data_IF_366687275147
#
_entry.id   IF_366687275147
#
_cell.length_a   1.000
_cell.length_b   1.000
_cell.length_c   1.000
_cell.angle_alpha   90.00
_cell.angle_beta   90.00
_cell.angle_gamma   90.00
#
_symmetry.space_group_name_H-M   'P 1'
#
loop_
_entity.id
_entity.type
_entity.pdbx_description
1 polymer ?
#
# COMPACT_ATOMS: atom_id res chain seq x y z
N UNK A 1 25.27 7.54 -3.25
CA UNK A 1 23.84 7.48 -2.97
C UNK A 1 23.34 6.42 -2.46
N UNK A 2 22.18 6.40 -1.25
CA UNK A 2 21.64 5.26 -0.81
C UNK A 2 20.43 5.42 -1.66
N UNK A 3 20.35 3.98 -2.32
CA UNK A 3 19.00 3.81 -2.81
C UNK A 3 17.90 3.30 -1.63
N UNK A 4 16.39 3.98 -1.64
CA UNK A 4 15.75 4.39 -1.05
C UNK A 4 14.50 3.52 -1.97
N UNK A 5 13.68 2.26 -1.31
CA UNK A 5 12.71 1.30 -2.09
C UNK A 5 11.36 2.46 -1.92
N UNK A 6 10.50 2.24 -2.56
CA UNK A 6 9.22 2.84 -2.65
C UNK A 6 8.15 1.92 -3.43
N UNK A 7 7.09 1.88 -2.70
CA UNK A 7 6.32 0.80 -3.09
C UNK A 7 4.74 1.39 -3.53
N UNK A 8 4.32 1.15 -4.23
CA UNK A 8 2.74 1.49 -4.71
C UNK A 8 1.67 0.93 -4.26
N UNK A 9 0.28 1.43 -4.06
CA UNK A 9 -0.71 1.30 -3.73
C UNK A 9 -1.66 2.06 -3.77
N UNK A 10 -3.01 1.06 -3.72
CA UNK A 10 -4.37 2.11 -4.18
C UNK A 10 -4.94 2.58 -2.39
N UNK A 11 -5.38 3.40 -2.41
CA UNK A 11 -5.87 3.67 -1.20
C UNK A 11 -7.27 4.36 -1.46
N UNK A 12 -8.32 3.33 -1.00
CA UNK A 12 -9.91 3.49 0.13
C UNK A 12 -9.84 4.13 1.12
N UNK A 13 -10.78 5.05 0.87
CA UNK A 13 -11.29 5.89 2.78
C UNK A 13 -13.16 5.28 2.36
N UNK A 14 -13.66 5.36 3.44
CA UNK A 14 -15.27 5.03 3.99
C UNK A 14 -15.23 5.88 5.01
N UNK A 15 -16.10 6.87 5.08
CA UNK A 15 -16.44 7.20 6.49
C UNK A 15 -17.95 7.15 6.70
N UNK A 16 -18.83 6.77 7.48
CA UNK A 16 -20.19 6.53 7.97
C UNK A 16 -20.65 5.64 7.07
N UNK A 17 -19.84 4.48 5.90
CA UNK A 17 -20.03 3.93 4.59
C UNK A 17 -20.44 4.47 3.24
N UNK A 18 -20.25 5.91 3.41
CA UNK A 18 -19.93 6.36 2.34
C UNK A 18 -18.64 6.91 1.76
N UNK A 19 -18.09 6.74 0.78
CA UNK A 19 -16.88 7.53 0.02
C UNK A 19 -16.76 8.78 0.49
N UNK A 20 -15.25 8.89 0.50
CA UNK A 20 -14.78 10.37 1.58
C UNK A 20 -14.56 10.98 0.41
N UNK A 21 -15.01 12.72 0.24
CA UNK A 21 -14.71 13.56 -0.08
C UNK A 21 -12.44 13.22 0.29
N UNK A 22 -11.77 13.57 -0.84
CA UNK A 22 -10.12 13.18 -0.48
C UNK A 22 -9.59 14.39 -0.13
N UNK A 23 -10.48 15.59 -0.77
CA UNK A 23 -9.91 17.15 -0.78
C UNK A 23 -10.01 17.46 0.42
N UNK A 24 -11.39 17.05 0.74
CA UNK A 24 -11.56 17.65 2.25
C UNK A 24 -10.99 16.49 3.32
N UNK A 25 -10.79 15.37 3.33
CA UNK A 25 -10.11 14.36 4.06
C UNK A 25 -8.37 14.93 3.97
N UNK A 26 -8.17 15.02 2.93
CA UNK A 26 -6.50 15.98 2.68
C UNK A 26 -6.36 17.19 3.71
N UNK A 27 -7.27 17.65 3.63
CA UNK A 27 -7.43 19.15 4.32
C UNK A 27 -7.17 18.91 5.59
N UNK A 28 -7.97 18.17 6.52
CA UNK A 28 -8.11 17.60 7.82
C UNK A 28 -6.86 16.74 8.28
N UNK A 29 -6.55 16.31 7.53
CA UNK A 29 -5.28 16.10 7.07
C UNK A 29 -4.13 16.68 7.97
N UNK A 30 -4.09 18.12 7.61
CA UNK A 30 -2.85 18.85 7.36
C UNK A 30 -3.09 19.31 9.57
N UNK A 31 -4.70 19.44 9.61
CA UNK A 31 -5.04 19.68 10.83
C UNK A 31 -4.38 19.05 12.13
N UNK A 32 -3.98 17.57 11.53
CA UNK A 32 -3.79 16.72 12.67
C UNK A 32 -2.64 16.31 12.72
N UNK A 33 -1.18 17.26 12.12
CA UNK A 33 0.12 17.24 12.25
C UNK A 33 0.31 17.29 14.08
N UNK A 34 1.49 16.32 14.16
CA UNK A 34 1.50 16.29 15.81
C UNK A 34 0.86 15.01 16.18
N UNK A 35 -0.43 14.43 15.57
CA UNK A 35 -1.08 13.82 16.22
C UNK A 35 -0.09 12.57 16.35
N UNK A 36 -0.11 12.06 17.76
CA UNK A 36 0.69 10.82 18.38
C UNK A 36 -0.66 9.42 18.16
N UNK A 37 -0.11 8.50 17.43
CA UNK A 37 -1.30 7.17 17.23
C UNK A 37 -0.80 6.16 18.01
N UNK A 38 -1.44 5.38 18.49
CA UNK A 38 -1.05 4.09 19.05
C UNK A 38 -1.41 3.02 17.86
N UNK A 39 -0.65 2.48 16.79
CA UNK A 39 -1.26 2.05 16.16
C UNK A 39 -1.17 0.03 16.03
N UNK A 40 0.35 -0.31 16.64
CA UNK A 40 -0.46 -1.59 17.41
C UNK A 40 0.19 -1.93 18.90
N UNK A 41 0.33 -2.49 19.94
CA UNK A 41 0.49 -2.67 21.04
C UNK A 41 1.54 -1.95 21.64
N UNK A 42 2.93 -1.99 20.88
CA UNK A 42 4.18 -1.03 21.30
C UNK A 42 4.37 -0.18 20.09
N UNK A 43 3.20 0.44 19.50
CA UNK A 43 4.04 0.80 17.86
C UNK A 43 2.85 1.93 17.83
N UNK A 44 3.61 3.51 17.85
CA UNK A 44 3.20 4.86 17.90
C UNK A 44 3.93 5.25 16.40
N UNK A 45 2.73 5.84 16.01
CA UNK A 45 2.81 6.58 14.53
C UNK A 45 2.63 8.38 14.35
N UNK A 46 3.42 9.27 14.34
CA UNK A 46 3.27 11.08 14.57
C UNK A 46 3.16 11.41 12.90
N UNK A 47 2.15 12.01 13.10
CA UNK A 47 2.05 12.54 11.34
C UNK A 47 3.03 14.15 11.80
N UNK A 48 4.49 14.27 10.92
CA UNK A 48 5.42 15.00 11.44
C UNK A 48 4.92 16.70 10.62
N UNK A 49 4.68 15.94 9.04
CA UNK A 49 4.49 16.67 8.30
C UNK A 49 3.00 16.36 7.04
N UNK A 50 1.84 17.21 6.92
CA UNK A 50 1.06 17.39 5.89
C UNK A 50 0.93 18.66 5.19
N UNK A 51 1.29 18.28 3.82
CA UNK A 51 1.36 19.52 3.16
C UNK A 51 0.56 18.93 1.66
N UNK A 52 0.13 19.84 1.79
CA UNK A 52 -0.96 19.33 0.33
C UNK A 52 0.07 19.84 -1.01
N UNK A 53 -0.39 19.98 -2.11
CA UNK A 53 0.78 20.21 -3.19
C UNK A 53 -0.38 20.47 -4.52
N UNK A 54 -1.21 20.30 -4.59
CA UNK A 54 -2.95 20.49 -5.51
C UNK A 54 -3.81 20.36 -4.56
N UNK A 55 -5.10 19.99 -4.70
CA UNK A 55 -5.97 19.61 -4.50
C UNK A 55 -6.64 18.48 -4.46
N UNK A 56 -5.56 17.25 -4.89
CA UNK A 56 -6.22 16.07 -5.00
C UNK A 56 -4.67 14.88 -4.22
N UNK A 57 -3.15 16.26 -3.85
CA UNK A 57 -2.44 15.78 -3.83
C UNK A 57 -2.24 16.23 -2.30
N UNK A 58 -1.18 15.05 -1.51
CA UNK A 58 -0.94 15.36 0.03
C UNK A 58 0.54 14.20 -0.09
N UNK A 59 1.54 15.61 0.45
CA UNK A 59 2.94 14.80 1.04
C UNK A 59 2.70 14.37 2.73
N UNK A 60 3.21 13.36 2.88
CA UNK A 60 3.22 13.24 4.62
C UNK A 60 4.19 12.62 5.20
N UNK A 61 4.88 12.78 6.22
CA UNK A 61 6.06 12.58 7.04
C UNK A 61 5.56 12.12 7.66
N UNK A 62 5.97 10.77 8.08
CA UNK A 62 5.46 10.34 9.46
C UNK A 62 6.81 9.73 9.77
N UNK A 63 7.10 9.55 11.63
CA UNK A 63 7.92 9.07 12.90
C UNK A 63 7.29 8.05 13.12
N UNK A 64 7.61 6.58 13.21
CA UNK A 64 6.86 5.53 13.57
C UNK A 64 7.95 4.46 14.00
N UNK A 65 7.59 4.53 15.53
CA UNK A 65 8.57 3.35 16.24
C UNK A 65 8.05 2.88 17.61
N UNK A 66 8.34 1.96 18.77
CA UNK A 66 8.13 1.48 19.85
C UNK A 66 9.20 2.41 20.70
N UNK A 67 7.74 2.72 21.54
CA UNK A 67 7.87 3.98 22.54
C UNK A 67 8.06 3.02 23.93
N UNK A 68 8.12 1.96 24.27
CA UNK A 68 8.68 0.92 24.97
C UNK A 68 10.20 0.52 24.80
N UNK A 69 10.76 0.88 23.53
CA UNK A 69 11.88 -0.48 22.83
C UNK A 69 13.13 0.53 23.62
N UNK A 70 14.10 -0.47 23.33
CA UNK A 70 15.45 -0.04 23.27
C UNK A 70 16.33 0.86 22.14
N UNK A 71 17.21 1.50 22.33
CA UNK A 71 17.63 1.73 20.90
C UNK A 71 19.40 1.16 21.43
N UNK A 72 19.94 0.28 20.64
CA UNK A 72 21.47 0.28 20.81
C UNK A 72 22.40 1.12 20.06
N UNK A 73 23.25 1.77 20.59
CA UNK A 73 24.09 2.12 19.92
C UNK A 73 25.37 1.37 20.25
N UNK A 74 26.30 1.77 19.61
CA UNK A 74 27.83 0.84 19.11
C UNK A 74 28.66 1.98 19.84
N UNK A 75 29.02 2.34 20.89
CA UNK A 75 30.11 2.86 21.43
C UNK A 75 31.93 2.77 20.71
N UNK A 76 32.25 4.02 19.69
CA UNK A 76 33.36 2.86 19.07
C UNK A 76 34.67 3.41 20.13
N UNK A 77 34.84 4.52 21.16
CA UNK A 77 35.54 4.81 22.02
C UNK A 77 35.85 4.06 23.11
N UNK A 78 34.41 2.96 23.76
CA UNK A 78 34.06 1.98 24.60
C UNK A 78 34.35 0.59 24.60
N UNK A 79 34.68 0.61 22.86
CA UNK A 79 34.25 -0.64 22.28
C UNK A 79 33.13 -1.42 22.82
N UNK A 80 31.76 -0.92 23.16
CA UNK A 80 30.29 -1.87 23.82
C UNK A 80 29.16 -0.91 23.21
N UNK A 81 28.26 -1.83 23.28
CA UNK A 81 27.35 -1.62 22.98
C UNK A 81 26.36 -0.64 24.07
N UNK A 82 26.22 0.51 23.80
CA UNK A 82 25.42 1.28 24.56
C UNK A 82 23.86 1.17 24.80
N UNK A 83 22.92 0.82 25.55
CA UNK A 83 21.48 0.83 25.23
C UNK A 83 21.08 1.92 25.98
N UNK A 84 20.30 2.44 25.10
CA UNK A 84 18.97 3.38 25.72
C UNK A 84 17.75 2.91 25.66
N UNK A 85 17.69 2.87 26.86
CA UNK A 85 15.73 2.60 27.01
C UNK A 85 14.79 4.07 26.33
N UNK A 86 13.80 3.69 26.01
CA UNK A 86 13.03 4.81 25.42
C UNK A 86 12.12 5.57 26.71
N UNK A 87 11.77 6.95 27.20
CA UNK A 87 11.13 7.46 27.43
C UNK A 87 9.78 8.50 27.06
N UNK A 88 9.12 9.19 28.10
CA UNK A 88 8.26 9.65 27.77
C UNK A 88 8.14 10.97 26.76
N UNK A 89 9.28 11.03 26.79
CA UNK A 89 9.54 12.33 25.83
C UNK A 89 10.57 12.13 24.53
N UNK A 90 10.85 11.15 24.37
CA UNK A 90 11.84 10.38 23.21
C UNK A 90 12.18 9.20 23.23
N UNK A 91 12.19 8.40 21.99
CA UNK A 91 11.76 7.24 21.68
C UNK A 91 12.30 7.06 20.44
N UNK A 92 13.05 5.75 20.55
CA UNK A 92 13.41 5.08 18.98
C UNK A 92 12.30 5.41 17.55
N UNK A 93 12.64 6.04 16.78
CA UNK A 93 11.78 6.21 15.29
C UNK A 93 12.14 6.45 14.36
N UNK A 94 11.49 5.65 13.33
CA UNK A 94 11.95 5.86 11.90
C UNK A 94 11.18 6.81 10.80
N UNK A 95 11.55 7.88 9.87
CA UNK A 95 11.34 8.25 9.12
C UNK A 95 10.64 7.63 8.31
N UNK A 96 8.85 8.03 7.86
CA UNK A 96 8.53 7.27 6.48
C UNK A 96 8.17 8.47 5.39
N UNK A 97 7.92 8.39 4.73
CA UNK A 97 7.46 9.52 3.64
C UNK A 97 6.45 8.89 2.53
N UNK A 98 5.55 9.71 2.69
CA UNK A 98 4.16 9.12 1.47
C UNK A 98 4.08 10.26 0.85
N UNK A 99 3.25 10.01 -0.33
CA UNK A 99 2.88 10.93 -1.09
C UNK A 99 1.71 9.72 -1.96
N UNK A 100 0.63 10.69 -1.57
CA UNK A 100 -1.21 10.23 -1.53
C UNK A 100 -1.48 11.16 -3.06
N UNK A 101 -1.55 10.87 -3.84
CA UNK A 101 -2.68 11.38 -5.23
C UNK A 101 -3.84 10.87 -5.26
N UNK A 102 -4.93 11.78 -4.99
CA UNK A 102 -6.51 10.79 -5.47
C UNK A 102 -7.04 11.84 -6.49
N UNK A 103 -7.17 11.27 -7.42
CA UNK A 103 -8.20 11.77 -8.29
C UNK A 103 -8.84 10.95 -9.60
N UNK A 104 -9.75 11.57 -10.64
CA UNK A 104 -10.76 10.74 -11.42
C UNK A 104 -9.67 9.91 -11.86
N UNK A 105 -8.63 9.93 -12.28
CA UNK A 105 -7.41 8.52 -12.75
C UNK A 105 -6.88 7.71 -11.92
N UNK A 106 -7.63 8.43 -10.70
CA UNK A 106 -7.20 7.22 -9.54
C UNK A 106 -6.09 7.69 -8.52
N UNK A 107 -6.60 6.69 -7.10
CA UNK A 107 -6.38 6.77 -6.14
C UNK A 107 -4.72 6.25 -5.56
N UNK A 108 -3.57 6.91 -5.27
CA UNK A 108 -2.33 6.45 -6.03
C UNK A 108 -1.61 6.36 -4.46
N UNK A 109 -0.79 5.86 -3.62
CA UNK A 109 -0.15 6.11 -2.74
C UNK A 109 1.32 5.28 -3.43
N UNK A 110 2.26 6.32 -2.96
CA UNK A 110 3.62 6.05 -3.29
C UNK A 110 4.17 5.98 -1.71
N UNK A 111 5.01 5.30 -1.10
CA UNK A 111 5.26 4.91 0.04
C UNK A 111 6.83 3.98 0.66
N UNK A 112 7.47 5.19 1.12
CA UNK A 112 8.63 4.75 1.42
C UNK A 112 8.77 3.50 2.43
N UNK A 113 9.16 2.45 1.25
CA UNK A 113 9.37 1.30 2.32
C UNK A 113 10.28 0.66 3.33
N UNK A 114 11.06 1.47 4.11
CA UNK A 114 12.34 1.03 5.47
C UNK A 114 11.80 -0.13 6.25
N UNK A 115 12.71 -1.01 7.07
CA UNK A 115 12.41 -1.88 7.58
C UNK A 115 12.24 -0.88 9.31
N UNK A 116 11.43 -1.09 9.49
CA UNK A 116 10.87 -0.41 10.78
C UNK A 116 10.52 1.19 10.31
N UNK A 117 10.02 1.06 9.60
CA UNK A 117 9.19 2.80 9.34
C UNK A 117 8.01 1.82 9.25
N UNK A 118 6.78 3.15 9.20
CA UNK A 118 4.87 2.76 8.81
C UNK A 118 4.98 2.10 7.71
N UNK A 119 4.35 1.18 8.12
CA UNK A 119 4.17 -0.62 6.86
C UNK A 119 2.39 0.41 6.28
N UNK A 120 1.89 -0.27 5.32
CA UNK A 120 0.26 -0.24 4.78
C UNK A 120 -0.79 -0.31 5.98
N UNK A 121 -0.09 -1.52 6.28
CA UNK A 121 -0.99 -1.83 8.07
C UNK A 121 -1.42 -0.79 8.75
N UNK A 122 0.08 -0.17 9.19
CA UNK A 122 0.05 0.65 10.09
C UNK A 122 -0.17 1.89 9.59
N UNK A 123 -0.49 2.52 8.55
CA UNK A 123 -0.73 3.46 7.81
C UNK A 123 -2.36 3.59 7.85
N UNK A 124 -3.18 2.42 7.73
CA UNK A 124 -4.57 2.01 7.75
C UNK A 124 -5.24 2.46 8.74
N UNK A 125 -4.22 1.77 10.00
CA UNK A 125 -4.43 2.24 11.38
C UNK A 125 -4.70 3.42 12.16
N UNK A 126 -3.42 4.21 11.51
CA UNK A 126 -3.07 5.78 11.74
C UNK A 126 -4.11 6.60 11.07
N UNK A 127 -4.50 6.25 10.19
CA UNK A 127 -5.90 7.16 9.25
C UNK A 127 -7.28 6.81 9.88
N UNK A 128 -7.59 5.72 10.19
CA UNK A 128 -8.68 5.27 11.00
C UNK A 128 -8.65 6.61 12.64
N UNK A 129 -7.58 6.22 12.83
CA UNK A 129 -7.62 6.73 14.61
C UNK A 129 -7.31 7.85 14.66
N UNK A 130 -6.32 8.80 13.91
CA UNK A 130 -5.94 10.11 13.77
C UNK A 130 -7.20 10.68 14.45
N UNK A 131 -7.56 12.22 15.03
CA UNK A 131 -8.51 12.95 15.24
C UNK A 131 -8.87 13.51 14.16
N UNK A 132 -9.71 13.33 13.26
CA UNK A 132 -10.21 14.31 11.98
C UNK A 132 -11.88 15.10 11.76
N UNK A 133 -11.57 16.28 12.12
CA UNK A 133 -12.99 16.46 12.01
C UNK A 133 -14.08 16.69 10.87
N UNK A 134 -15.12 16.16 10.98
CA UNK A 134 -15.97 16.02 9.95
C UNK A 134 -16.06 14.76 9.32
N UNK A 135 -14.85 13.53 9.89
CA UNK A 135 -14.66 12.34 9.38
C UNK A 135 -15.04 11.37 11.02
N UNK A 136 -15.81 10.96 11.18
CA UNK A 136 -16.25 9.84 12.02
C UNK A 136 -16.83 8.49 11.66
N UNK A 137 -15.99 7.65 12.31
CA UNK A 137 -16.14 5.92 11.87
C UNK A 137 -15.62 5.63 10.79
N UNK A 138 -13.87 6.23 10.24
CA UNK A 138 -13.58 5.99 9.03
C UNK A 138 -13.26 4.43 8.91
N UNK A 139 -12.90 3.84 7.93
CA UNK A 139 -12.40 2.29 7.27
C UNK A 139 -11.55 3.24 5.99
N UNK A 140 -10.45 2.45 6.56
CA UNK A 140 -9.01 2.72 5.46
C UNK A 140 -8.39 1.54 4.61
N UNK A 141 -8.05 1.07 3.50
CA UNK A 141 -7.91 0.62 2.79
C UNK A 141 -6.65 0.73 1.61
N UNK A 142 -5.40 -0.09 2.12
CA UNK A 142 -4.03 0.38 1.48
C UNK A 142 -4.16 -1.13 0.56
N UNK A 143 -4.10 -1.10 -0.47
CA UNK A 143 -4.23 -2.09 -1.06
C UNK A 143 -2.76 -2.24 -2.77
N UNK A 144 -2.23 -3.12 -2.58
CA UNK A 144 -1.14 -3.13 -3.47
C UNK A 144 -1.29 -2.89 -4.99
N UNK A 145 -0.46 -2.59 -5.91
CA UNK A 145 -0.58 -1.75 -7.23
C UNK A 145 -0.15 -3.28 -7.83
N UNK A 146 -0.39 -4.05 -8.57
CA UNK A 146 0.26 -5.04 -9.05
C UNK A 146 1.31 -4.36 -10.12
N UNK A 147 2.40 -5.11 -10.80
CA UNK A 147 3.10 -4.47 -11.81
C UNK A 147 2.58 -5.32 -12.82
N UNK A 148 3.13 -5.29 -14.29
CA UNK A 148 2.88 -6.14 -15.12
C UNK A 148 3.64 -7.02 -15.34
N UNK A 149 4.49 -7.24 -14.31
CA UNK A 149 5.19 -8.45 -14.42
C UNK A 149 4.31 -10.11 -13.79
N UNK A 150 3.77 -9.35 -12.86
CA UNK A 150 2.43 -10.08 -12.16
C UNK A 150 1.67 -10.89 -13.40
N UNK A 151 1.18 -10.30 -14.22
CA UNK A 151 0.33 -10.70 -15.37
C UNK A 151 0.71 -11.46 -16.76
N UNK A 152 2.34 -10.86 -16.87
CA UNK A 152 2.88 -11.76 -17.36
C UNK A 152 3.77 -12.95 -16.87
N UNK A 153 3.57 -13.10 -15.76
CA UNK A 153 4.09 -14.61 -14.94
C UNK A 153 2.38 -15.40 -14.88
N UNK A 154 1.53 -14.60 -14.56
CA UNK A 154 0.34 -15.82 -15.03
C UNK A 154 0.04 -15.89 -16.24
N UNK A 155 0.25 -14.82 -17.40
CA UNK A 155 0.41 -15.56 -19.09
C UNK A 155 1.92 -16.62 -19.24
N UNK A 156 2.52 -16.61 -18.40
CA UNK A 156 3.48 -17.95 -18.99
C UNK A 156 2.99 -18.83 -18.36
N UNK A 157 2.02 -19.56 -17.66
CA UNK A 157 1.60 -20.49 -17.02
C UNK A 157 0.90 -21.15 -18.23
N UNK A 158 2.20 -22.34 -18.85
CA UNK A 158 0.75 -23.35 -19.67
C UNK A 158 -0.40 -24.50 -19.17
N UNK A 159 -0.58 -24.31 -17.97
CA UNK A 159 -1.12 -24.73 -16.80
C UNK A 159 -1.75 -24.21 -15.08
N UNK A 160 -2.52 -23.85 -14.79
CA UNK A 160 -3.12 -23.03 -13.77
C UNK A 160 -4.13 -24.31 -13.08
N UNK A 161 -3.27 -25.08 -12.21
CA UNK A 161 -4.39 -25.56 -10.67
C UNK A 161 -4.54 -24.97 -9.85
N UNK A 162 -4.58 -23.81 -9.11
CA UNK A 162 -4.90 -23.06 -8.51
C UNK A 162 -5.20 -21.47 -8.17
N UNK A 163 -5.77 -20.77 -7.90
CA UNK A 163 -6.10 -19.28 -8.10
C UNK A 163 -7.00 -18.69 -7.43
N UNK A 164 -6.09 -17.79 -6.23
CA UNK A 164 -6.58 -17.63 -5.35
C UNK A 164 -6.55 -15.98 -4.72
N UNK A 165 -7.93 -15.26 -4.26
CA UNK A 165 -7.69 -13.82 -4.42
C UNK A 165 -8.19 -13.62 -3.03
N UNK A 166 -8.21 -12.35 -2.30
CA UNK A 166 -8.46 -11.93 -1.25
C UNK A 166 -8.88 -9.93 -1.88
N UNK A 167 -10.12 -9.74 -1.95
CA UNK A 167 -10.66 -8.67 -2.44
C UNK A 167 -10.96 -7.85 -0.80
N UNK A 168 -10.55 -6.61 -1.00
CA UNK A 168 -11.04 -5.45 -0.20
C UNK A 168 -12.72 -5.11 -0.34
N UNK A 169 -13.39 -4.35 0.78
CA UNK A 169 -14.56 -3.84 0.09
C UNK A 169 -14.32 -2.39 -0.60
N UNK A 170 -14.29 -2.20 -2.32
CA UNK A 170 -14.80 -1.37 -3.21
C UNK A 170 -15.16 0.33 -2.20
N UNK A 171 -15.09 0.90 -2.59
CA UNK A 171 -15.60 2.47 -2.88
C UNK A 171 -16.89 2.33 -3.41
N UNK A 172 -18.03 2.20 -2.86
CA UNK A 172 -19.37 2.41 -3.31
C UNK A 172 -19.76 2.88 -4.66
N UNK A 173 -19.03 4.18 -4.94
CA UNK A 173 -19.24 4.76 -5.77
C UNK A 173 -18.97 4.60 -7.59
N UNK A 174 -18.10 3.33 -7.68
CA UNK A 174 -17.94 3.22 -8.66
C UNK A 174 -18.24 1.81 -9.32
N UNK A 175 -18.75 1.81 -10.19
CA UNK A 175 -19.40 0.58 -10.82
C UNK A 175 -18.87 -0.22 -11.93
N UNK A 176 -17.44 0.10 -12.04
CA UNK A 176 -16.47 -0.24 -12.87
C UNK A 176 -16.09 -1.79 -13.16
N UNK A 177 -16.60 -2.58 -11.74
CA UNK A 177 -16.13 -4.17 -11.15
C UNK A 177 -17.44 -4.49 -10.77
N UNK A 178 -18.18 -4.73 -11.42
CA UNK A 178 -19.64 -5.53 -11.09
C UNK A 178 -19.39 -7.09 -11.61
N UNK A 179 -17.90 -7.48 -10.38
CA UNK A 179 -17.59 -8.77 -10.35
C UNK A 179 -18.42 -9.74 -9.08
N UNK A 180 -18.87 -10.80 -9.11
CA UNK A 180 -19.75 -11.30 -8.02
C UNK A 180 -19.04 -11.39 -6.54
N UNK A 181 -17.80 -12.05 -6.78
CA UNK A 181 -16.62 -10.96 -5.61
C UNK A 181 -17.16 -9.94 -4.23
N UNK A 182 -17.49 -9.17 -5.21
CA UNK A 182 -17.88 -7.44 -4.53
C UNK A 182 -19.14 -7.33 -4.21
N UNK A 183 -19.96 -8.13 -5.02
CA UNK A 183 -21.16 -8.41 -4.83
C UNK A 183 -21.61 -9.20 -3.41
N UNK A 184 -20.93 -9.90 -3.61
CA UNK A 184 -20.81 -11.00 -1.92
C UNK A 184 -20.44 -10.11 -1.00
N UNK A 185 -19.48 -9.45 -1.09
CA UNK A 185 -18.97 -8.86 -0.09
C UNK A 185 -19.70 -7.58 0.34
N UNK A 186 -20.26 -7.20 -0.73
CA UNK A 186 -21.87 -5.93 -0.15
C UNK A 186 -22.55 -6.65 0.52
N UNK A 187 -23.30 -7.60 0.02
CA UNK A 187 -24.81 -8.26 0.21
C UNK A 187 -24.50 -8.82 1.76
N UNK A 188 -23.66 -9.12 1.74
CA UNK A 188 -23.33 -9.86 3.36
C UNK A 188 -22.26 -8.65 4.21
N UNK A 189 -22.25 -7.82 4.06
CA UNK A 189 -21.72 -6.36 4.99
C UNK A 189 -19.85 -6.79 5.45
N UNK A 190 -19.24 -7.64 4.14
CA UNK A 190 -17.89 -8.53 4.96
C UNK A 190 -16.92 -7.12 4.85
N UNK A 191 -16.22 -7.18 5.48
CA UNK A 191 -14.95 -6.59 5.17
C UNK A 191 -13.88 -7.04 4.55
N UNK A 192 -13.23 -8.22 3.83
CA UNK A 192 -12.98 -8.90 2.98
C UNK A 192 -13.82 -9.82 2.24
N UNK A 193 -13.26 -9.99 1.33
CA UNK A 193 -13.89 -11.34 0.45
C UNK A 193 -12.50 -12.38 -0.47
N UNK A 194 -12.53 -13.53 -0.07
CA UNK A 194 -11.93 -14.19 -0.34
C UNK A 194 -11.90 -15.66 -1.00
N UNK A 195 -11.80 -15.37 -2.22
CA UNK A 195 -11.76 -16.81 -3.40
C UNK A 195 -10.76 -18.11 -3.71
N UNK A 196 -10.99 -19.33 -3.06
CA UNK A 196 -10.10 -20.01 -4.06
C UNK A 196 -11.22 -21.03 -4.88
N UNK A 197 -10.22 -21.17 -6.17
CA UNK A 197 -10.63 -22.45 -6.83
C UNK A 197 -9.29 -23.28 -7.73
N UNK A 198 -9.91 -24.52 -7.55
CA UNK A 198 -8.91 -25.77 -7.53
C UNK A 198 -9.26 -26.53 -8.76
N UNK A 199 -8.28 -26.40 -9.99
CA UNK A 199 -8.67 -27.83 -11.00
C UNK A 199 -8.43 -29.14 -10.46
N UNK A 200 -9.23 -30.10 -11.33
CA UNK A 200 -9.01 -31.45 -10.76
C UNK A 200 -7.69 -31.65 -11.26
N UNK A 201 -7.34 -33.24 -10.80
CA UNK A 201 -6.33 -34.37 -11.44
C UNK A 201 -6.01 -33.75 -12.64
N UNK A 202 -4.91 -33.19 -13.75
CA UNK A 202 -4.98 -33.53 -14.60
C UNK A 202 -5.84 -32.05 -15.57
N UNK A 203 -6.51 -31.83 -15.39
CA UNK A 203 -6.82 -30.43 -15.65
C UNK A 203 -6.19 -29.17 -15.55
N UNK A 204 -6.94 -28.48 -16.03
CA UNK A 204 -6.62 -26.34 -15.69
C UNK A 204 -7.78 -26.07 -15.26
N UNK A 205 -7.15 -24.20 -14.96
CA UNK A 205 -8.29 -23.36 -14.67
C UNK A 205 -7.81 -22.71 -15.87
N UNK A 206 -9.33 -22.14 -16.43
CA UNK A 206 -9.27 -21.04 -17.49
C UNK A 206 -8.38 -19.89 -17.56
N UNK A 207 -7.27 -19.26 -18.51
CA UNK A 207 -6.86 -18.28 -17.77
C UNK A 207 -7.67 -16.89 -18.13
N UNK A 208 -8.53 -17.16 -18.93
CA UNK A 208 -9.04 -15.77 -20.04
C UNK A 208 -10.87 -15.72 -19.11
N UNK A 209 -11.07 -17.26 -18.75
CA UNK A 209 -12.23 -17.28 -17.26
C UNK A 209 -12.27 -17.08 -15.95
N UNK A 210 -13.70 -17.06 -15.58
CA UNK A 210 -13.60 -17.49 -13.78
C UNK A 210 -12.43 -16.52 -13.34
N UNK A 211 -12.31 -17.36 -11.79
CA UNK A 211 -11.35 -16.75 -11.16
C UNK A 211 -9.80 -16.29 -11.39
N UNK A 212 -9.66 -16.45 -12.50
CA UNK A 212 -7.90 -16.10 -12.74
C UNK A 212 -8.74 -15.22 -13.61
N UNK A 213 -9.38 -14.65 -14.78
CA UNK A 213 -10.17 -13.29 -15.47
C UNK A 213 -10.54 -12.36 -14.57
N UNK A 214 -10.94 -12.73 -13.53
CA UNK A 214 -11.22 -11.94 -12.22
C UNK A 214 -10.23 -11.08 -11.38
N UNK A 215 -9.07 -12.13 -11.41
CA UNK A 215 -7.63 -12.03 -10.81
C UNK A 215 -6.85 -10.73 -11.72
N UNK A 216 -6.76 -10.94 -12.89
CA UNK A 216 -6.19 -10.40 -14.17
C UNK A 216 -6.99 -8.66 -14.12
N UNK A 217 -8.80 -8.72 -14.59
CA UNK A 217 -9.40 -7.70 -14.22
C UNK A 217 -8.92 -6.24 -13.12
N UNK A 218 -9.01 -7.18 -12.16
CA UNK A 218 -8.80 -6.47 -11.22
C UNK A 218 -7.61 -5.33 -10.61
N UNK A 219 -6.47 -6.63 -11.24
CA UNK A 219 -4.86 -6.12 -10.97
C UNK A 219 -4.22 -5.01 -11.94
N UNK A 220 -5.20 -5.28 -13.19
CA UNK A 220 -5.31 -3.86 -14.13
C UNK A 220 -5.98 -2.51 -13.78
N UNK A 221 -6.92 -2.80 -12.85
CA UNK A 221 -7.69 -1.34 -12.85
C UNK A 221 -6.88 -0.20 -11.94
N UNK A 222 -7.18 0.87 -12.00
CA UNK A 222 -6.37 1.77 -12.00
C UNK A 222 -7.02 2.15 -10.52
N UNK A 223 -7.65 1.38 -9.63
CA UNK A 223 -7.90 1.36 -8.08
C UNK A 223 -8.13 0.03 -7.70
N UNK A 224 -7.35 -0.74 -7.73
CA UNK A 224 -7.19 -2.31 -7.23
C UNK A 224 -7.74 -2.45 -5.70
N UNK A 225 -8.72 -3.08 -5.73
CA UNK A 225 -9.35 -3.65 -4.58
C UNK A 225 -8.61 -4.78 -3.88
N UNK A 226 -7.25 -5.45 -4.27
CA UNK A 226 -6.86 -6.63 -4.01
C UNK A 226 -5.77 -6.31 -3.38
N UNK A 227 -6.43 -6.99 -1.92
CA UNK A 227 -4.96 -7.05 -0.58
C UNK A 227 -4.26 -8.20 -1.10
N UNK A 228 -4.52 -9.54 -1.54
CA UNK A 228 -3.74 -10.66 -1.72
C UNK A 228 -3.99 -11.35 -3.14
N UNK A 229 -3.10 -11.97 -4.18
CA UNK A 229 -3.25 -13.05 -4.32
C UNK A 229 -2.55 -14.01 -5.07
N UNK A 230 -2.73 -15.02 -5.51
CA UNK A 230 -2.06 -16.06 -5.94
C UNK A 230 -2.48 -16.83 -7.57
N UNK A 231 -1.68 -17.51 -8.00
CA UNK A 231 -1.61 -18.15 -9.16
C UNK A 231 -0.44 -19.45 -9.25
N UNK A 232 -0.88 -20.51 -8.81
CA UNK A 232 -0.45 -21.67 -8.90
C UNK A 232 -0.23 -22.63 -10.50
N UNK A 233 0.59 -22.69 -10.80
CA UNK A 233 0.41 -23.15 -11.99
C UNK A 233 1.93 -24.05 -12.79
N UNK A 234 2.22 -24.37 -13.99
CA UNK A 234 3.09 -24.79 -14.68
C UNK A 234 3.92 -24.08 -15.52
N UNK A 235 4.49 -23.81 -15.95
CA UNK A 235 5.21 -22.90 -17.21
C UNK A 235 6.12 -23.97 -18.02
N UNK A 236 6.19 -23.35 -19.16
CA UNK A 236 7.05 -24.34 -20.73
C UNK A 236 8.15 -24.66 -19.99
N UNK A 237 8.83 -26.37 -19.96
CA UNK A 237 10.23 -26.79 -19.47
C UNK A 237 9.82 -27.28 -18.43
N UNK A 238 8.94 -26.76 -17.01
CA UNK A 238 9.10 -26.83 -15.99
C UNK A 238 8.79 -28.19 -15.30
N UNK A 239 9.27 -28.90 -14.77
CA UNK A 239 8.71 -30.35 -13.87
C UNK A 239 7.89 -30.03 -12.08
N UNK A 240 7.84 -28.97 -12.04
CA UNK A 240 7.37 -28.56 -10.40
C UNK A 240 6.39 -27.40 -11.14
N UNK A 241 5.42 -27.05 -10.14
CA UNK A 241 4.34 -26.36 -9.89
C UNK A 241 5.25 -25.04 -9.30
N UNK A 242 4.50 -23.81 -9.73
CA UNK A 242 5.24 -22.06 -9.42
C UNK A 242 4.14 -21.73 -9.06
N UNK A 243 4.17 -20.92 -7.91
CA UNK A 243 2.78 -19.25 -7.35
C UNK A 243 3.35 -18.47 -7.32
N UNK A 244 3.19 -17.70 -8.51
CA UNK A 244 2.87 -16.52 -9.17
C UNK A 244 2.19 -15.44 -7.42
N UNK A 245 2.61 -14.95 -6.64
CA UNK A 245 2.03 -13.54 -5.74
C UNK A 245 2.18 -12.17 -5.50
N UNK A 246 0.92 -11.92 -5.65
CA UNK A 246 0.96 -10.47 -5.98
C UNK A 246 1.99 -9.47 -4.88
N UNK A 247 2.17 -10.09 -3.37
CA UNK A 247 3.65 -9.38 -2.60
C UNK A 247 5.00 -9.48 -3.38
N UNK A 248 4.86 -10.50 -4.20
CA UNK A 248 6.02 -10.38 -4.88
C UNK A 248 6.13 -9.27 -6.26
N UNK A 249 5.28 -9.30 -7.02
CA UNK A 249 5.31 -8.68 -8.26
C UNK A 249 4.11 -6.87 -7.93
N UNK A 250 4.33 -6.87 -6.93
CA UNK A 250 3.49 -4.92 -6.75
C UNK A 250 4.70 -4.30 -7.28
N UNK A 251 3.87 -3.16 -8.07
CA UNK A 251 4.84 -1.97 -8.45
C UNK A 251 5.81 -1.43 -7.53
N UNK A 252 6.55 -1.17 -7.50
CA UNK A 252 7.92 -0.55 -7.03
C UNK A 252 9.00 -0.08 -7.58
N UNK A 253 9.51 1.25 -7.13
CA UNK A 253 10.86 1.81 -7.55
C UNK A 253 12.09 2.01 -6.52
N UNK A 254 13.13 2.56 -7.09
CA UNK A 254 14.32 2.93 -6.35
C UNK A 254 14.70 4.52 -6.58
N UNK A 255 14.29 4.85 -5.62
CA UNK A 255 15.15 6.97 -5.44
C UNK A 255 15.78 6.47 -4.94
N UNK A 256 17.30 7.53 -5.46
CA UNK A 256 18.84 7.69 -4.68
C UNK A 256 18.65 9.24 -4.19
N UNK A 257 19.08 8.18 -3.07
CA UNK A 257 19.06 9.82 -1.64
C UNK A 257 20.85 9.68 -1.47
N UNK A 258 20.96 11.02 -1.19
CA UNK A 258 22.30 11.80 -0.90
C UNK A 258 22.13 11.92 0.37
N UNK A 259 22.87 10.74 1.51
CA UNK A 259 23.14 11.12 3.20
C UNK A 259 23.75 11.77 3.65
N UNK A 260 24.54 12.70 2.91
CA UNK A 260 24.89 13.65 3.20
C UNK A 260 24.65 15.54 3.45
N UNK A 261 23.49 15.05 2.21
CA UNK A 261 22.51 16.49 2.25
C UNK A 261 22.04 17.05 3.99
N UNK A 262 21.58 17.55 4.51
CA UNK A 262 20.42 17.76 5.92
C UNK A 262 18.93 17.07 5.33
N UNK A 263 18.70 16.60 6.55
CA UNK A 263 17.52 15.81 6.66
C UNK A 263 16.61 16.22 6.06
N UNK A 264 15.71 17.75 6.57
CA UNK A 264 15.03 18.76 5.67
C UNK A 264 15.06 18.66 3.95
N UNK A 265 16.55 18.74 3.35
CA UNK A 265 16.56 18.39 1.97
C UNK A 265 16.49 17.08 1.22
N UNK A 266 16.83 16.27 2.25
CA UNK A 266 16.51 14.73 1.75
C UNK A 266 15.12 14.00 1.96
N UNK A 267 14.42 14.85 2.82
CA UNK A 267 12.93 14.72 2.64
C UNK A 267 12.03 15.71 1.40
N UNK A 268 12.57 16.48 1.33
CA UNK A 268 11.83 17.35 -0.05
C UNK A 268 12.30 16.64 -1.40
N UNK A 269 13.47 16.41 -1.42
CA UNK A 269 13.86 15.60 -2.51
C UNK A 269 13.50 14.02 -2.84
N UNK A 270 13.03 13.09 -1.44
CA UNK A 270 12.59 12.06 -1.84
C UNK A 270 11.24 12.54 -1.89
N UNK A 271 10.43 13.85 -1.13
CA UNK A 271 8.88 13.68 -1.57
C UNK A 271 8.58 14.30 -3.23
N UNK A 272 9.42 14.70 -3.89
CA UNK A 272 9.35 15.29 -5.34
C UNK A 272 10.13 14.17 -6.38
N UNK A 273 11.14 13.03 -5.73
CA UNK A 273 10.96 12.06 -6.67
C UNK A 273 9.67 11.47 -6.65
N UNK A 274 8.76 11.08 -5.72
CA UNK A 274 7.83 10.25 -5.21
C UNK A 274 6.60 10.57 -5.89
N UNK A 275 6.37 12.47 -6.05
CA UNK A 275 5.53 13.13 -7.08
C UNK A 275 5.67 12.73 -8.49
N UNK A 276 7.15 12.45 -9.00
CA UNK A 276 7.31 12.04 -10.36
C UNK A 276 6.77 10.73 -10.39
N UNK A 277 7.38 9.58 -9.82
CA UNK A 277 7.25 8.29 -9.90
C UNK A 277 5.09 8.14 -9.84
N UNK A 278 4.30 8.60 -9.22
CA UNK A 278 2.82 8.80 -8.94
C UNK A 278 2.84 8.96 -10.27
N UNK A 279 3.14 10.27 -11.18
CA UNK A 279 2.91 10.20 -12.47
C UNK A 279 3.24 9.33 -13.79
N UNK A 280 4.70 8.27 -13.23
CA UNK A 280 4.98 7.73 -14.06
C UNK A 280 3.94 6.41 -14.13
N UNK A 281 3.44 6.21 -12.68
CA UNK A 281 2.58 4.81 -12.40
C UNK A 281 1.73 4.90 -13.40
N UNK A 282 0.76 6.07 -12.76
CA UNK A 282 -0.68 6.18 -13.58
C UNK A 282 -0.69 6.36 -14.83
N UNK A 283 0.67 7.03 -15.74
CA UNK A 283 0.53 6.71 -17.35
C UNK A 283 0.73 5.84 -17.79
N UNK A 284 1.64 4.42 -16.94
CA UNK A 284 1.34 3.33 -17.55
C UNK A 284 -0.22 2.50 -17.13
N UNK A 285 -0.70 3.02 -16.38
CA UNK A 285 -1.88 2.63 -16.03
C UNK A 285 -3.19 2.98 -17.19
N UNK A 286 -3.35 3.76 -17.78
CA UNK A 286 -3.85 5.03 -18.39
C UNK A 286 -3.44 3.97 -20.32
N UNK A 287 -2.32 4.17 -20.44
CA UNK A 287 -1.86 3.75 -21.58
C UNK A 287 -2.20 2.59 -22.61
N UNK A 288 -3.25 1.40 -21.96
CA UNK A 288 -3.12 0.46 -21.82
C UNK A 288 -4.50 0.59 -22.19
N UNK A 289 -5.84 0.92 -22.31
CA UNK A 289 -7.26 1.75 -22.31
C UNK A 289 -7.81 2.43 -23.75
N UNK A 290 -6.32 2.90 -24.41
CA UNK A 290 -6.72 2.97 -26.15
C UNK A 290 -6.54 2.35 -26.84
#
# INVERSE_FOLDING_TARGET
MRQIPVRFYSLHIHSGGEAVDYQLFFHAMQQSIRSEVAVATDYTVVLDEARLTDATTIELVFFGGDQNGQTIYYDRSEGAPIVEAASPTRWSAKPTRAVISANDSGRIVALESGRGGVTPLLLERFFERVPLVGFSDRRVEITPLASKSFLTEIDAFVRIRVAAVEVARPNYDWADHANRLYELADESNAATSTAEVKAARGESLDKAAGLVAVIRDVAESPNPSIRNARVTGRKPGDTAEQTVTLSKHQERSLVALDQTMPLDAQTSGLLDAFRNLIARVRNRHVSDHD
#
